data_IF_774792056293
#
_entry.id   IF_774792056293
#
_cell.length_a   1.000
_cell.length_b   1.000
_cell.length_c   1.000
_cell.angle_alpha   90.00
_cell.angle_beta   90.00
_cell.angle_gamma   90.00
#
_symmetry.space_group_name_H-M   'P 1'
#
loop_
_entity.id
_entity.type
_entity.pdbx_description
1 polymer ?
#
# COMPACT_ATOMS: atom_id res chain seq x y z
N UNK A 1 -5.61 -13.67 5.44
CA UNK A 1 -5.17 -14.80 6.27
C UNK A 1 -3.80 -15.26 5.36
N UNK A 2 -3.06 -16.04 5.67
CA UNK A 2 -2.03 -16.23 4.99
C UNK A 2 -2.12 -17.03 3.33
N UNK A 3 -2.80 -18.03 3.18
CA UNK A 3 -3.54 -18.39 1.69
C UNK A 3 -4.38 -17.43 1.04
N UNK A 4 -4.74 -15.85 1.53
CA UNK A 4 -5.10 -14.67 0.72
C UNK A 4 -4.23 -13.70 0.31
N UNK A 5 -3.23 -13.90 1.34
CA UNK A 5 -2.20 -12.80 0.70
C UNK A 5 -1.21 -13.83 -0.43
N UNK A 6 -1.12 -14.95 -0.07
CA UNK A 6 -0.36 -15.63 -1.12
C UNK A 6 -1.15 -15.74 -2.71
N UNK A 7 -2.34 -15.67 -2.27
CA UNK A 7 -3.38 -15.97 -3.60
C UNK A 7 -3.03 -14.63 -4.44
N UNK A 8 -2.65 -13.32 -4.02
CA UNK A 8 -2.90 -12.22 -4.62
C UNK A 8 -1.52 -11.51 -4.49
N UNK A 9 -0.43 -12.25 -3.83
CA UNK A 9 1.02 -11.26 -4.20
C UNK A 9 1.71 -12.28 -4.94
N UNK A 10 1.59 -13.90 -4.92
CA UNK A 10 2.25 -15.08 -5.81
C UNK A 10 2.10 -15.20 -7.05
N UNK A 11 1.56 -14.44 -7.58
CA UNK A 11 1.47 -13.91 -9.23
C UNK A 11 1.03 -12.40 -9.61
N UNK A 12 1.32 -11.70 -8.74
CA UNK A 12 0.74 -10.60 -8.93
C UNK A 12 0.49 -9.87 -10.56
N UNK A 13 -0.44 -9.63 -11.19
CA UNK A 13 -0.64 -9.37 -12.68
C UNK A 13 -1.09 -7.98 -12.63
N UNK A 14 0.11 -7.00 -13.10
CA UNK A 14 -0.67 -5.93 -13.12
C UNK A 14 -0.09 -4.89 -12.03
N UNK A 15 -0.90 -3.61 -11.56
CA UNK A 15 -0.32 -3.03 -10.44
C UNK A 15 -1.36 -3.07 -9.10
N UNK A 16 -0.75 -2.87 -7.96
CA UNK A 16 -1.49 -3.56 -6.85
C UNK A 16 -0.61 -2.58 -5.82
N UNK A 17 -1.90 -2.56 -4.51
CA UNK A 17 -1.62 -1.19 -3.13
C UNK A 17 -1.86 -2.07 -2.37
N UNK A 18 -0.90 -2.76 -1.29
CA UNK A 18 -1.01 -3.56 -0.33
C UNK A 18 -0.95 -2.71 0.74
N UNK A 19 -1.78 -1.85 1.73
CA UNK A 19 -1.54 -0.97 2.75
C UNK A 19 -1.56 -2.44 4.02
N UNK A 20 -0.39 -1.93 5.08
CA UNK A 20 -0.50 -2.19 5.87
C UNK A 20 -1.13 -1.99 7.26
N UNK A 21 -2.38 -2.17 7.21
CA UNK A 21 -3.02 -1.00 8.32
C UNK A 21 -2.70 -1.21 9.67
N UNK A 22 -2.92 -0.27 10.61
CA UNK A 22 -2.89 -0.17 12.00
C UNK A 22 -3.90 0.69 12.79
N UNK A 23 -3.86 -0.15 13.98
CA UNK A 23 -4.75 0.89 15.06
C UNK A 23 -3.92 2.39 15.77
N UNK A 24 -3.20 2.23 15.46
CA UNK A 24 -2.15 3.66 15.67
C UNK A 24 -2.91 4.93 15.41
N UNK A 25 -3.12 5.93 15.78
CA UNK A 25 -3.58 7.43 15.43
C UNK A 25 -3.48 7.83 14.16
N UNK A 26 -1.97 7.76 13.63
CA UNK A 26 -1.70 8.44 12.43
C UNK A 26 -2.42 7.48 11.28
N UNK A 27 -2.69 6.15 11.47
CA UNK A 27 -3.66 5.38 10.46
C UNK A 27 -4.86 5.42 10.51
N UNK A 28 -5.59 6.14 11.49
CA UNK A 28 -7.18 6.68 11.84
C UNK A 28 -6.88 8.43 11.15
N UNK A 29 -6.57 9.02 11.27
CA UNK A 29 -6.14 10.11 11.41
C UNK A 29 -5.38 10.79 9.21
N UNK A 30 -4.91 10.21 9.25
CA UNK A 30 -3.84 10.44 7.81
C UNK A 30 -3.69 9.36 6.99
N UNK A 31 -2.85 7.94 7.16
CA UNK A 31 -3.25 7.22 6.21
C UNK A 31 -4.22 6.69 5.56
N UNK A 32 -5.14 6.11 6.28
CA UNK A 32 -6.70 6.00 5.66
C UNK A 32 -7.61 6.85 4.96
N UNK A 33 -7.46 8.49 5.32
CA UNK A 33 -7.53 9.46 4.59
C UNK A 33 -6.97 9.31 3.21
N UNK A 34 -6.41 9.66 3.55
CA UNK A 34 -4.89 9.98 2.25
C UNK A 34 -5.49 8.84 0.87
N UNK A 35 -5.03 7.43 1.68
CA UNK A 35 -5.77 6.39 0.89
C UNK A 35 -6.84 6.56 -0.32
N UNK A 36 -7.95 6.61 0.87
CA UNK A 36 -9.23 7.12 0.21
C UNK A 36 -9.06 8.20 -0.85
N UNK A 37 -8.38 9.19 -0.98
CA UNK A 37 -8.49 10.59 -1.36
C UNK A 37 -7.69 10.02 -2.74
N UNK A 38 -6.81 9.12 -2.57
CA UNK A 38 -5.84 8.66 -3.50
C UNK A 38 -6.38 7.60 -4.63
N UNK A 39 -7.37 7.32 -4.34
CA UNK A 39 -8.35 6.12 -4.94
C UNK A 39 -8.83 6.44 -5.89
N UNK A 40 -9.45 8.27 -5.75
CA UNK A 40 -10.26 8.65 -6.47
C UNK A 40 -9.60 9.14 -7.54
N UNK A 41 -8.47 9.11 -7.99
CA UNK A 41 -7.40 9.52 -9.47
C UNK A 41 -7.53 8.70 -10.27
N UNK A 42 -7.50 9.43 -11.59
CA UNK A 42 -8.10 8.58 -12.70
C UNK A 42 -7.17 7.28 -12.75
N UNK A 43 -5.39 7.74 -12.26
CA UNK A 43 -4.09 6.55 -12.56
C UNK A 43 -4.28 5.99 -11.02
N UNK A 44 -4.93 4.52 -11.21
CA UNK A 44 -4.75 4.37 -9.94
C UNK A 44 -4.56 2.59 -9.82
N UNK A 45 -3.92 1.78 -8.60
CA UNK A 45 -3.68 0.52 -8.68
C UNK A 45 -4.89 -0.31 -9.34
N UNK A 46 -4.79 -1.03 -9.95
CA UNK A 46 -5.68 -2.53 -10.33
C UNK A 46 -6.34 -2.90 -9.07
N UNK A 47 -5.88 -3.08 -8.13
CA UNK A 47 -6.05 -3.94 -7.50
C UNK A 47 -5.63 -2.78 -5.56
N UNK A 48 -6.32 -3.10 -4.79
CA UNK A 48 -5.68 -2.59 -3.48
C UNK A 48 -6.04 -3.56 -2.15
N UNK A 49 -5.33 -3.84 -1.67
CA UNK A 49 -5.36 -4.75 -0.54
C UNK A 49 -4.93 -4.10 0.66
N UNK A 50 -5.43 -4.91 2.15
CA UNK A 50 -4.89 -4.16 3.47
C UNK A 50 -5.04 -5.92 4.14
N UNK A 51 -3.91 -5.45 4.79
CA UNK A 51 -3.33 -6.25 6.16
C UNK A 51 -3.60 -5.66 7.40
N UNK A 52 -3.98 -5.84 8.67
CA UNK A 52 -4.30 -5.39 9.48
C UNK A 52 -2.99 -5.73 10.78
N UNK A 53 -1.99 -4.63 11.17
CA UNK A 53 -1.26 -5.33 12.03
C UNK A 53 -1.65 -4.74 13.76
N UNK A 54 -1.35 -6.04 13.85
CA UNK A 54 -2.19 -6.40 15.70
C UNK A 54 -2.98 -6.83 15.57
N UNK A 55 -3.69 -7.60 14.48
CA UNK A 55 -5.04 -8.42 14.18
C UNK A 55 -5.42 -9.72 13.31
N UNK A 56 -4.19 -9.19 12.12
CA UNK A 56 -3.90 -10.63 11.49
C UNK A 56 -2.56 -10.86 11.32
N UNK A 57 -2.23 -11.41 12.55
CA UNK A 57 -0.64 -11.36 12.50
C UNK A 57 0.56 -12.56 11.53
N UNK A 58 -0.29 -13.59 11.16
CA UNK A 58 -0.14 -14.19 10.30
C UNK A 58 0.24 -13.75 8.99
N UNK A 59 -1.02 -12.96 8.17
CA UNK A 59 -1.69 -12.75 7.19
C UNK A 59 -0.17 -11.06 6.92
N UNK A 60 -0.05 -10.21 7.84
CA UNK A 60 0.92 -9.19 8.22
C UNK A 60 2.23 -9.67 8.16
N UNK A 61 2.98 -10.84 8.61
CA UNK A 61 4.10 -11.75 8.64
C UNK A 61 4.03 -12.18 7.34
N UNK A 62 3.24 -12.53 6.49
CA UNK A 62 3.81 -12.98 5.24
C UNK A 62 3.33 -11.93 4.17
N UNK A 63 2.75 -11.03 4.34
CA UNK A 63 2.63 -9.80 3.00
C UNK A 63 3.85 -9.16 3.46
N UNK A 64 4.17 -8.95 4.91
CA UNK A 64 6.26 -8.56 4.58
C UNK A 64 7.22 -9.12 4.64
N UNK A 65 6.84 -10.70 4.20
CA UNK A 65 7.87 -11.45 3.39
C UNK A 65 7.78 -10.69 1.79
N UNK A 66 7.07 -10.41 1.15
CA UNK A 66 7.14 -9.71 0.17
C UNK A 66 7.43 -8.65 -0.49
N UNK A 67 7.82 -7.93 0.71
CA UNK A 67 8.61 -6.32 0.68
C UNK A 67 9.84 -6.58 2.02
N UNK A 68 10.58 -7.90 2.06
CA UNK A 68 11.75 -7.52 2.64
C UNK A 68 12.99 -6.53 3.17
N UNK A 69 12.71 -5.85 1.81
CA UNK A 69 14.45 -4.89 1.86
C UNK A 69 13.46 -4.15 2.66
N UNK A 70 12.30 -4.05 2.70
CA UNK A 70 11.92 -2.37 3.60
C UNK A 70 11.12 -2.87 4.86
N UNK A 71 12.05 -1.88 6.09
CA UNK A 71 11.65 -1.72 7.15
C UNK A 71 10.41 -2.01 7.63
N UNK A 72 10.16 -3.08 8.49
CA UNK A 72 8.41 -3.21 8.88
C UNK A 72 7.91 -1.90 9.81
N UNK A 73 6.85 -1.13 9.39
CA UNK A 73 6.39 -0.03 9.99
C UNK A 73 5.26 -0.23 9.21
N UNK A 74 4.25 0.41 10.53
CA UNK A 74 2.74 0.55 10.78
C UNK A 74 2.25 2.08 11.04
N UNK A 75 1.81 2.83 10.19
CA UNK A 75 0.70 2.15 8.93
C UNK A 75 1.79 2.45 8.00
N UNK A 76 2.01 1.74 7.08
CA UNK A 76 2.48 1.88 5.80
C UNK A 76 1.90 1.23 4.52
N UNK A 77 2.39 1.40 3.12
CA UNK A 77 1.89 1.51 1.83
C UNK A 77 2.99 0.76 1.46
N UNK A 78 3.11 -0.21 0.01
CA UNK A 78 3.60 -0.60 -0.61
C UNK A 78 2.68 -0.71 -2.02
N UNK A 79 3.30 0.33 -3.05
CA UNK A 79 2.98 -0.19 -4.40
C UNK A 79 3.93 -0.64 -5.35
N UNK A 80 2.84 -2.29 -5.72
CA UNK A 80 3.63 -3.03 -6.52
C UNK A 80 3.49 -3.25 -8.10
N UNK A 81 4.57 -3.52 -9.17
CA UNK A 81 3.80 -3.79 -10.15
C UNK A 81 4.37 -5.20 -10.92
N UNK A 82 3.73 -5.71 -11.08
CA UNK A 82 4.21 -7.52 -11.57
C UNK A 82 5.05 -7.47 -10.74
N UNK A 83 4.97 -7.96 -9.15
CA UNK A 83 5.33 -8.29 -8.35
C UNK A 83 6.70 -7.42 -7.62
N UNK A 84 6.74 -6.78 -8.52
CA UNK A 84 8.24 -5.95 -7.71
C UNK A 84 7.18 -4.41 -6.82
N UNK A 85 8.19 -4.35 -5.80
CA UNK A 85 8.19 -3.29 -5.59
C UNK A 85 8.01 -1.76 -5.84
N UNK A 86 7.53 -0.89 -6.70
CA UNK A 86 8.08 -0.06 -7.76
C UNK A 86 7.66 1.34 -6.35
N UNK A 87 6.76 1.32 -5.51
CA UNK A 87 7.05 2.52 -4.43
C UNK A 87 6.40 1.79 -3.05
N UNK A 88 7.18 2.47 -2.22
CA UNK A 88 6.75 1.92 -1.31
C UNK A 88 7.16 3.40 0.25
N UNK A 89 5.98 3.61 0.86
CA UNK A 89 5.37 4.64 1.84
C UNK A 89 5.63 4.08 3.23
N UNK A 90 6.68 4.48 3.96
CA UNK A 90 6.67 4.44 5.60
C UNK A 90 6.21 5.29 6.62
N UNK A 91 6.17 4.52 7.61
CA UNK A 91 5.40 5.52 8.66
C UNK A 91 5.78 6.64 8.74
N UNK A 92 7.08 7.10 8.89
CA UNK A 92 7.47 8.31 8.78
C UNK A 92 6.94 9.80 7.82
N UNK A 93 6.66 8.59 6.58
CA UNK A 93 6.33 9.69 5.48
C UNK A 93 4.61 10.07 5.48
N UNK A 94 4.05 9.43 7.10
CA UNK A 94 2.43 9.83 6.90
C UNK A 94 2.71 10.27 8.28
N UNK A 95 3.52 9.62 9.56
CA UNK A 95 3.40 10.64 10.64
C UNK A 95 3.44 12.33 10.63
N UNK A 96 2.17 13.00 10.95
CA UNK A 96 2.33 14.37 11.30
C UNK A 96 2.20 14.96 9.88
N UNK A 97 1.96 14.36 8.93
CA UNK A 97 1.30 15.15 7.16
C UNK A 97 -0.49 14.89 7.11
N UNK A 98 -0.66 15.49 6.37
CA UNK A 98 -2.31 16.13 6.27
C UNK A 98 -2.65 15.06 5.65
N UNK A 99 -3.70 14.40 4.93
CA UNK A 99 -4.46 13.58 4.08
C UNK A 99 -4.08 13.61 2.54
N UNK A 100 -4.26 14.99 2.52
CA UNK A 100 -4.16 15.49 1.39
C UNK A 100 -2.52 16.02 0.89
N UNK A 101 -1.89 15.69 1.85
CA UNK A 101 -0.25 15.54 0.93
C UNK A 101 -0.10 14.43 0.95
N UNK A 102 -0.63 13.31 2.12
CA UNK A 102 -0.21 11.55 1.51
C UNK A 102 -0.91 11.50 0.03
N UNK A 103 -1.72 11.85 -0.10
CA UNK A 103 -2.87 11.68 -1.07
C UNK A 103 -2.12 12.55 -2.24
N UNK A 104 -1.53 13.26 -2.41
CA UNK A 104 -0.59 13.90 -3.46
C UNK A 104 0.44 13.11 -3.52
N UNK A 105 1.69 12.54 -2.82
CA UNK A 105 2.82 11.65 -3.31
C UNK A 105 2.01 10.38 -3.57
N UNK A 106 0.58 9.59 -2.91
CA UNK A 106 0.49 8.88 -3.21
C UNK A 106 0.01 8.73 -5.07
N UNK A 107 -0.40 9.54 -5.70
CA UNK A 107 -1.37 9.93 -6.80
C UNK A 107 0.15 10.06 -7.76
N UNK A 108 0.81 10.62 -7.42
CA UNK A 108 2.51 10.63 -8.18
C UNK A 108 2.72 9.59 -8.24
N UNK A 109 3.17 8.78 -7.56
CA UNK A 109 3.14 7.45 -7.98
C UNK A 109 2.49 6.59 -8.47
N UNK A 110 1.20 6.87 -8.30
CA UNK A 110 0.11 6.35 -9.25
C UNK A 110 0.34 6.69 -10.60
N UNK A 111 0.44 8.03 -11.21
CA UNK A 111 1.04 8.38 -12.62
C UNK A 111 2.01 7.88 -12.92
N UNK A 112 3.18 7.68 -12.33
CA UNK A 112 4.41 6.77 -12.86
C UNK A 112 4.46 5.56 -12.85
N UNK A 113 3.28 5.15 -12.13
CA UNK A 113 3.44 3.28 -12.09
C UNK A 113 1.92 2.71 -12.32
N UNK A 114 0.47 3.31 -12.65
CA UNK A 114 -0.46 2.75 -12.45
C UNK A 114 -0.89 3.42 -14.17
N UNK A 115 0.08 4.15 -14.84
CA UNK A 115 -0.70 4.47 -16.09
C UNK A 115 -0.90 3.37 -17.10
N UNK A 116 -1.76 2.76 -17.50
CA UNK A 116 -2.27 1.82 -19.12
C UNK A 116 -0.91 1.39 -19.57
N UNK A 117 -0.37 0.35 -19.50
CA UNK A 117 0.77 -0.40 -20.63
C UNK A 117 -0.36 -0.09 -21.77
N UNK A 118 -0.23 1.72 -22.80
CA UNK A 118 -0.36 1.14 -24.17
C UNK A 118 0.50 0.44 -24.77
N UNK A 119 -0.42 -0.28 -24.76
CA UNK A 119 -0.02 -1.57 -26.31
C UNK A 119 0.62 -1.36 -27.29
#
# INVERSE_FOLDING_TARGET
TVGEVDAALGDPQGTMLVFVNSVCGCAAGSARPALNLALRHPNRPEQVLTVFAGQDLDAVARARQYFSDYAPSSPSMALLRGGEVVHFVHRHMIEGRSPDQIARDLTAAFDQFCQPTTA
#
